data_IF_152540079648
#
_entry.id   IF_152540079648
#
_cell.length_a   1.000
_cell.length_b   1.000
_cell.length_c   1.000
_cell.angle_alpha   90.00
_cell.angle_beta   90.00
_cell.angle_gamma   90.00
#
_symmetry.space_group_name_H-M   'P 1'
#
loop_
_entity.id
_entity.type
_entity.pdbx_description
1 polymer ?
#
# COMPACT_ATOMS: atom_id res chain seq x y z
N UNK A 1 2.45 8.54 -20.87
CA UNK A 1 3.40 8.77 -20.74
C UNK A 1 4.17 7.83 -20.62
N UNK A 2 5.39 7.28 -21.19
CA UNK A 2 6.22 6.06 -21.06
C UNK A 2 7.62 7.00 -20.91
N UNK A 3 7.90 6.23 -19.92
CA UNK A 3 9.54 6.25 -19.34
C UNK A 3 10.70 5.12 -19.67
N UNK A 4 11.82 5.11 -20.55
CA UNK A 4 12.69 4.60 -20.75
C UNK A 4 13.06 3.76 -19.53
N UNK A 5 13.64 2.30 -19.61
CA UNK A 5 15.30 1.78 -18.85
C UNK A 5 15.74 2.85 -18.07
N UNK A 6 15.70 3.00 -16.71
CA UNK A 6 17.19 3.75 -16.03
C UNK A 6 16.39 4.11 -15.11
N UNK A 7 17.40 4.71 -13.80
CA UNK A 7 17.12 4.76 -12.66
C UNK A 7 16.95 6.47 -13.13
N UNK A 8 16.06 7.39 -12.14
CA UNK A 8 15.54 8.42 -12.49
C UNK A 8 15.80 8.88 -10.87
N UNK A 9 16.99 9.58 -10.62
CA UNK A 9 17.10 10.58 -9.03
C UNK A 9 15.90 12.34 -9.18
N UNK A 10 15.75 11.72 -7.86
CA UNK A 10 14.31 13.31 -7.60
C UNK A 10 14.18 13.62 -6.53
N UNK A 11 15.38 14.78 -6.42
CA UNK A 11 15.23 15.76 -5.12
C UNK A 11 13.80 16.59 -4.53
N UNK A 12 12.60 16.29 -5.29
CA UNK A 12 11.41 16.72 -5.13
C UNK A 12 10.33 15.71 -5.48
N UNK A 13 9.34 15.97 -4.34
CA UNK A 13 8.23 14.93 -5.14
C UNK A 13 7.74 15.32 -6.11
N UNK A 14 7.14 14.44 -7.14
CA UNK A 14 6.58 14.34 -8.44
C UNK A 14 5.18 14.45 -8.50
N UNK A 15 4.20 15.34 -9.29
CA UNK A 15 3.09 15.07 -9.02
C UNK A 15 2.70 14.67 -10.43
N UNK A 16 1.51 14.28 -10.46
CA UNK A 16 0.44 13.63 -11.36
C UNK A 16 -1.26 14.63 -11.30
N UNK A 17 -1.90 15.00 -12.32
CA UNK A 17 -2.37 15.75 -11.43
C UNK A 17 -3.90 15.95 -13.02
N UNK A 18 -3.23 14.90 -14.37
CA UNK A 18 -4.11 15.08 -15.69
C UNK A 18 -4.36 13.72 -15.70
N UNK A 19 -5.81 13.88 -15.84
CA UNK A 19 -7.04 12.70 -16.18
C UNK A 19 -6.41 12.01 -17.31
N UNK A 20 -6.89 10.54 -17.33
CA UNK A 20 -7.38 9.70 -18.49
C UNK A 20 -5.82 9.16 -18.67
N UNK A 21 -4.53 9.47 -17.96
CA UNK A 21 -3.04 9.08 -18.21
C UNK A 21 -2.69 7.67 -17.84
N UNK A 22 -1.64 7.35 -19.11
CA UNK A 22 -1.46 5.95 -18.88
C UNK A 22 0.36 6.23 -18.13
N UNK A 23 0.75 6.20 -16.90
CA UNK A 23 2.21 6.61 -17.19
C UNK A 23 2.62 5.19 -16.61
N UNK A 24 3.67 4.81 -17.59
CA UNK A 24 4.43 3.22 -17.52
C UNK A 24 6.07 3.40 -17.62
N UNK A 25 6.62 2.71 -16.95
CA UNK A 25 7.77 1.93 -17.04
C UNK A 25 8.16 1.16 -17.96
N UNK A 26 9.34 0.44 -18.15
CA UNK A 26 9.87 -0.78 -18.88
C UNK A 26 9.91 -1.78 -18.19
N UNK A 27 9.49 -2.23 -16.80
CA UNK A 27 9.54 -2.82 -15.62
C UNK A 27 9.76 -2.40 -14.59
N UNK A 28 9.50 -3.25 -13.30
CA UNK A 28 9.81 -2.80 -12.10
C UNK A 28 10.93 -3.18 -11.28
N UNK A 29 12.38 -3.25 -12.13
CA UNK A 29 13.36 -3.50 -12.28
C UNK A 29 14.30 -2.88 -12.80
N UNK A 30 13.62 -2.03 -13.69
CA UNK A 30 13.85 -1.44 -15.36
C UNK A 30 13.72 0.09 -15.35
N UNK A 31 13.03 0.18 -14.99
CA UNK A 31 12.32 1.70 -14.46
C UNK A 31 12.23 1.90 -13.09
N UNK A 32 12.93 3.24 -12.55
CA UNK A 32 12.85 3.32 -11.55
C UNK A 32 13.25 4.71 -11.08
N UNK A 33 12.17 5.24 -10.15
CA UNK A 33 12.17 6.47 -9.26
C UNK A 33 12.76 6.86 -8.13
N UNK A 34 14.03 7.02 -8.22
CA UNK A 34 14.70 6.91 -7.11
C UNK A 34 14.32 8.07 -5.89
N UNK A 35 14.21 8.46 -5.04
CA UNK A 35 13.94 9.79 -4.33
C UNK A 35 14.91 9.32 -2.82
N UNK A 36 16.27 8.71 -3.04
CA UNK A 36 16.85 8.54 -1.65
C UNK A 36 17.20 10.53 -1.29
N UNK A 37 17.69 11.06 -3.01
CA UNK A 37 17.92 12.54 -1.97
C UNK A 37 16.80 13.61 -2.24
N UNK A 38 15.48 13.19 -1.27
CA UNK A 38 14.53 14.17 -1.71
C UNK A 38 14.86 14.81 -0.68
N UNK A 39 14.70 16.43 -1.19
CA UNK A 39 14.76 17.04 0.23
C UNK A 39 13.74 18.37 0.35
N UNK A 40 12.33 18.01 -0.57
CA UNK A 40 11.02 18.52 -0.55
C UNK A 40 9.87 17.48 -0.95
N UNK A 41 9.02 18.01 -0.61
CA UNK A 41 7.55 17.07 -0.94
C UNK A 41 7.12 15.87 0.23
N UNK A 42 6.22 15.55 0.23
CA UNK A 42 5.71 14.17 1.00
C UNK A 42 5.86 13.55 1.04
N UNK A 43 5.62 13.02 -0.42
CA UNK A 43 5.75 12.04 -1.01
C UNK A 43 6.58 11.95 -2.43
N UNK A 44 6.64 10.20 -3.05
CA UNK A 44 7.23 10.23 -4.26
C UNK A 44 6.79 11.03 -5.13
N UNK A 45 5.86 10.14 -5.39
CA UNK A 45 4.44 10.18 -6.67
C UNK A 45 3.35 10.83 -5.61
N UNK A 46 2.60 11.89 -5.90
CA UNK A 46 1.24 12.22 -5.54
C UNK A 46 0.65 12.27 -6.94
N UNK A 47 -0.64 11.52 -6.76
CA UNK A 47 -1.75 11.27 -8.12
C UNK A 47 -2.83 12.44 -7.35
N UNK A 48 -3.35 13.24 -8.20
CA UNK A 48 -4.41 14.19 -7.65
C UNK A 48 -5.58 14.08 -8.93
N UNK A 49 -5.49 12.83 -10.46
CA UNK A 49 -6.56 12.87 -11.11
C UNK A 49 -7.04 11.63 -11.47
N UNK A 50 -8.10 11.79 -12.12
CA UNK A 50 -8.65 10.38 -12.61
C UNK A 50 -8.73 9.46 -13.86
N UNK A 51 -9.28 8.46 -14.25
CA UNK A 51 -8.72 7.70 -15.25
C UNK A 51 -7.45 7.15 -15.02
N UNK A 52 -6.24 6.97 -14.05
CA UNK A 52 -4.96 7.11 -14.05
C UNK A 52 -4.93 5.33 -14.15
N UNK A 53 -3.76 5.32 -14.96
CA UNK A 53 -2.72 4.09 -15.16
C UNK A 53 -1.67 4.12 -15.03
N UNK A 54 -0.67 3.73 -13.40
CA UNK A 54 0.10 3.32 -13.19
C UNK A 54 0.94 2.01 -13.32
N UNK A 55 1.78 1.99 -14.45
CA UNK A 55 2.47 0.12 -13.91
C UNK A 55 3.70 0.50 -14.93
N UNK A 56 4.26 -0.91 -14.25
CA UNK A 56 5.90 -1.30 -15.10
C UNK A 56 7.24 -0.51 -14.37
N UNK A 57 6.98 0.37 -13.64
CA UNK A 57 8.27 0.87 -12.65
C UNK A 57 8.32 0.88 -11.04
N UNK A 58 9.28 1.12 -10.54
CA UNK A 58 9.44 1.17 -9.23
C UNK A 58 9.49 2.52 -8.63
N UNK A 59 8.98 3.06 -7.43
CA UNK A 59 9.35 3.90 -6.25
C UNK A 59 10.12 3.69 -5.41
N UNK A 60 11.35 4.39 -5.05
CA UNK A 60 12.32 3.63 -3.87
C UNK A 60 12.42 5.08 -2.93
N UNK A 61 12.90 4.57 -1.70
CA UNK A 61 13.28 5.19 -0.99
C UNK A 61 12.85 6.88 -0.84
N UNK A 62 11.55 7.02 -0.79
CA UNK A 62 10.67 8.41 -0.58
C UNK A 62 10.73 8.92 0.16
N UNK A 63 10.70 10.04 0.99
CA UNK A 63 11.01 10.46 2.47
C UNK A 63 9.98 10.23 3.27
N UNK A 64 8.48 10.05 2.56
CA UNK A 64 7.24 10.03 2.92
C UNK A 64 6.55 9.08 2.23
N UNK A 65 5.49 9.17 1.80
CA UNK A 65 4.82 8.05 1.23
C UNK A 65 5.32 7.89 -0.21
N UNK A 66 5.67 6.91 -0.64
CA UNK A 66 5.70 6.57 -1.81
C UNK A 66 5.09 6.59 -3.09
N UNK A 67 3.81 6.38 -3.61
CA UNK A 67 2.56 6.73 -4.20
C UNK A 67 1.28 6.52 -3.68
N UNK A 68 1.65 7.87 -3.44
CA UNK A 68 -0.11 8.65 -3.12
C UNK A 68 -1.08 9.13 -3.89
N UNK A 69 -1.72 8.61 -3.52
CA UNK A 69 -3.52 8.79 -4.46
C UNK A 69 -4.59 9.21 -3.99
N UNK A 70 -5.06 10.75 -3.97
CA UNK A 70 -6.12 11.28 -3.20
C UNK A 70 -7.49 11.88 -4.07
N UNK A 71 -8.59 11.10 -3.90
CA UNK A 71 -9.51 11.82 -4.42
C UNK A 71 -9.86 11.31 -6.19
N UNK A 72 -9.19 10.42 -6.05
CA UNK A 72 -9.20 9.89 -7.78
C UNK A 72 -10.49 9.25 -8.24
N UNK A 73 -11.18 8.87 -9.00
CA UNK A 73 -11.95 8.10 -10.17
C UNK A 73 -11.77 7.74 -10.52
N UNK A 74 -11.04 6.23 -10.35
CA UNK A 74 -10.61 4.94 -11.46
C UNK A 74 -9.21 5.20 -11.62
N UNK A 75 -8.54 4.09 -10.65
CA UNK A 75 -7.19 4.28 -10.54
C UNK A 75 -6.46 2.85 -10.29
N UNK A 76 -5.76 2.66 -11.51
CA UNK A 76 -5.33 1.25 -11.79
C UNK A 76 -3.73 1.51 -11.39
N UNK A 77 -3.03 0.49 -10.12
CA UNK A 77 -1.55 0.85 -10.22
C UNK A 77 -1.30 -0.83 -10.41
N UNK A 78 -0.31 -1.23 -11.19
CA UNK A 78 -0.22 -2.54 -12.25
C UNK A 78 0.74 -3.05 -12.33
N UNK A 79 1.71 -4.10 -11.86
CA UNK A 79 3.08 -4.30 -11.46
C UNK A 79 3.97 -3.40 -11.29
N UNK A 80 3.80 -2.43 -10.21
CA UNK A 80 4.94 -1.70 -9.25
C UNK A 80 4.97 -2.24 -8.64
N UNK A 81 6.46 -1.77 -7.93
CA UNK A 81 7.10 -1.83 -6.43
C UNK A 81 7.33 -0.57 -5.72
N UNK A 82 6.94 -0.48 -4.56
CA UNK A 82 7.77 0.45 -4.06
C UNK A 82 8.70 -0.25 -2.42
N UNK A 83 9.45 0.60 -2.28
CA UNK A 83 10.53 -0.12 -1.25
C UNK A 83 11.30 1.23 -0.40
N UNK A 84 12.07 0.71 0.36
CA UNK A 84 12.83 1.48 0.92
C UNK A 84 13.98 0.43 1.62
N UNK A 85 14.84 0.99 0.72
CA UNK A 85 16.11 0.26 0.09
C UNK A 85 17.00 -0.39 1.50
N UNK A 86 17.04 0.52 3.05
CA UNK A 86 17.44 0.71 4.17
C UNK A 86 16.89 -0.61 4.82
N UNK A 87 15.83 -1.14 4.34
CA UNK A 87 14.94 -2.71 5.59
C UNK A 87 14.41 -1.61 6.46
N UNK A 88 13.59 -2.31 7.35
CA UNK A 88 12.65 -1.91 7.72
C UNK A 88 13.44 -1.01 9.00
N UNK A 89 12.28 0.32 8.73
CA UNK A 89 13.38 1.65 9.96
C UNK A 89 12.10 2.29 10.57
N UNK A 90 11.65 3.01 11.53
CA UNK A 90 10.38 4.37 11.70
C UNK A 90 10.71 5.44 11.08
N UNK A 91 12.21 5.40 10.47
CA UNK A 91 12.26 6.72 9.86
C UNK A 91 11.41 6.53 8.03
N UNK A 92 11.05 5.41 7.86
CA UNK A 92 10.76 4.99 6.45
C UNK A 92 9.80 5.85 6.20
N UNK A 93 9.07 6.30 5.17
CA UNK A 93 7.74 6.49 4.53
C UNK A 93 6.62 5.66 5.26
N UNK A 94 5.68 6.16 5.25
CA UNK A 94 4.40 5.72 6.04
C UNK A 94 3.71 4.51 5.25
N UNK A 95 3.76 5.03 3.78
CA UNK A 95 2.91 3.76 3.23
C UNK A 95 3.47 3.83 1.61
N UNK A 96 3.49 2.39 1.30
CA UNK A 96 4.32 2.24 0.01
C UNK A 96 2.87 2.24 -1.46
N UNK A 97 2.21 1.99 -1.14
CA UNK A 97 0.61 2.69 -1.92
C UNK A 97 0.04 3.09 -1.34
N UNK A 98 -0.66 4.31 -1.67
CA UNK A 98 -2.17 5.01 -0.96
C UNK A 98 -2.92 5.69 -1.26
N UNK A 99 -3.46 4.84 -2.20
CA UNK A 99 -5.40 5.32 -2.21
C UNK A 99 -6.13 5.58 -1.13
N UNK A 100 -6.10 6.84 -0.87
CA UNK A 100 -7.15 7.53 -0.24
C UNK A 100 -8.41 8.47 -0.43
N UNK A 101 -9.86 8.07 0.04
CA UNK A 101 -11.15 9.12 -0.99
C UNK A 101 -11.01 8.98 -2.07
N UNK A 102 -10.76 7.78 -2.40
CA UNK A 102 -10.67 7.30 -4.20
C UNK A 102 -11.96 6.40 -4.34
N UNK A 103 -12.34 6.03 -5.28
CA UNK A 103 -13.42 5.20 -5.66
C UNK A 103 -12.85 4.20 -7.26
N UNK A 104 -13.26 3.07 -7.27
CA UNK A 104 -12.90 2.50 -8.41
C UNK A 104 -11.15 2.02 -8.53
N UNK A 105 -10.72 1.18 -7.39
CA UNK A 105 -9.42 1.47 -7.05
C UNK A 105 -8.68 -0.36 -7.43
N UNK A 106 -7.88 -0.46 -8.24
CA UNK A 106 -7.01 -1.54 -8.59
C UNK A 106 -5.81 -1.49 -8.25
N UNK A 107 -5.50 -2.46 -7.71
CA UNK A 107 -3.75 -2.48 -7.61
C UNK A 107 -3.65 -4.40 -7.63
N UNK A 108 -3.14 -4.32 -8.80
CA UNK A 108 -2.69 -5.76 -8.98
C UNK A 108 -1.16 -5.80 -9.65
N UNK A 109 -0.94 -7.44 -8.94
CA UNK A 109 0.80 -7.73 -8.98
C UNK A 109 1.85 -6.69 -8.54
N UNK A 110 1.32 -5.93 -7.60
CA UNK A 110 2.28 -5.16 -6.60
C UNK A 110 3.25 -5.23 -5.78
N UNK A 111 4.20 -5.17 -5.87
CA UNK A 111 5.36 -4.94 -4.64
C UNK A 111 5.50 -4.28 -2.96
N UNK A 112 5.17 -4.10 -2.33
CA UNK A 112 5.45 -3.36 -1.13
C UNK A 112 6.82 -3.50 -0.05
N UNK A 113 7.79 -2.59 0.38
CA UNK A 113 8.43 -3.10 0.79
C UNK A 113 8.93 -2.23 1.63
N UNK A 114 9.25 -2.72 3.46
CA UNK A 114 9.80 -1.45 4.19
C UNK A 114 9.27 -0.38 4.81
N UNK A 115 7.73 0.12 4.49
CA UNK A 115 6.46 0.72 4.71
C UNK A 115 6.82 1.09 6.49
N UNK A 116 6.78 2.14 7.06
CA UNK A 116 6.88 2.29 8.47
C UNK A 116 5.24 2.17 8.82
N UNK A 117 4.41 2.32 8.16
CA UNK A 117 2.67 2.00 8.39
C UNK A 117 2.27 0.75 7.80
N UNK A 118 1.66 1.21 6.56
CA UNK A 118 1.68 0.16 5.70
C UNK A 118 2.31 -0.24 3.96
N UNK A 119 2.78 -1.32 3.81
CA UNK A 119 2.78 -1.44 2.54
C UNK A 119 1.91 -1.56 1.72
N UNK A 120 1.08 -1.75 1.66
CA UNK A 120 -0.64 -1.74 0.79
C UNK A 120 -1.40 -0.88 1.23
N UNK A 121 -1.80 0.04 1.28
CA UNK A 121 -3.21 1.05 2.46
C UNK A 121 -4.06 1.73 1.31
N UNK A 122 -5.58 1.04 2.00
CA UNK A 122 -6.30 1.42 0.85
C UNK A 122 -7.29 2.21 1.56
N UNK A 123 -7.69 3.73 1.85
CA UNK A 123 -8.71 4.30 2.95
C UNK A 123 -9.68 5.12 2.47
N UNK A 124 -10.61 5.08 3.50
CA UNK A 124 -11.91 5.97 2.97
C UNK A 124 -12.29 6.24 1.73
N UNK A 125 -11.99 4.66 0.94
CA UNK A 125 -12.18 4.37 -0.30
C UNK A 125 -13.36 3.41 -0.74
N UNK A 126 -13.58 3.15 -2.06
CA UNK A 126 -14.87 2.68 -2.42
C UNK A 126 -14.37 1.64 -3.58
N UNK A 127 -15.26 0.57 -4.32
CA UNK A 127 -14.71 -0.39 -5.41
C UNK A 127 -13.87 -0.73 -5.09
N UNK A 128 -12.87 -1.93 -4.31
CA UNK A 128 -11.52 -1.79 -4.23
C UNK A 128 -11.27 -3.10 -4.66
N UNK A 129 -10.12 -3.71 -5.47
CA UNK A 129 -9.23 -4.99 -5.75
C UNK A 129 -8.09 -4.69 -5.82
N UNK A 130 -7.69 -5.82 -4.54
CA UNK A 130 -6.17 -6.11 -4.07
C UNK A 130 -5.52 -7.14 -4.31
N UNK A 131 -5.09 -7.69 -5.57
CA UNK A 131 -4.75 -8.71 -5.68
C UNK A 131 -3.47 -9.33 -6.18
N UNK A 132 -3.09 -10.21 -6.54
CA UNK A 132 -1.78 -11.08 -6.79
C UNK A 132 -0.97 -10.32 -6.57
N UNK A 133 -0.68 -9.28 -4.96
CA UNK A 133 0.14 -8.45 -4.72
C UNK A 133 1.09 -9.10 -3.83
N UNK A 134 2.26 -8.56 -3.18
CA UNK A 134 3.42 -8.74 -2.46
C UNK A 134 3.57 -7.70 -1.40
N UNK A 135 3.35 -7.49 0.10
CA UNK A 135 3.55 -6.72 0.85
C UNK A 135 4.92 -7.65 2.16
N UNK A 136 5.58 -6.97 2.39
CA UNK A 136 6.95 -7.58 3.02
C UNK A 136 7.48 -6.47 3.84
N UNK A 137 8.11 -6.95 4.49
CA UNK A 137 8.81 -6.19 5.85
C UNK A 137 8.42 -4.65 5.96
N UNK A 138 6.80 -4.99 6.03
CA UNK A 138 6.29 -3.39 6.54
C UNK A 138 5.59 -3.53 8.22
N UNK A 139 5.44 -2.53 8.43
CA UNK A 139 4.62 -2.74 10.24
C UNK A 139 3.04 -3.50 9.31
N UNK A 140 2.03 -2.97 8.69
CA UNK A 140 0.95 -3.63 7.90
C UNK A 140 1.36 -4.44 6.47
N UNK A 141 1.18 -5.38 6.49
CA UNK A 141 1.22 -5.80 5.22
C UNK A 141 0.17 -5.04 4.14
N UNK A 142 -0.68 -5.15 4.02
CA UNK A 142 -2.27 -4.96 3.41
C UNK A 142 -3.20 -4.29 4.63
N UNK A 143 -3.75 -3.41 4.21
CA UNK A 143 -4.48 -2.60 5.41
C UNK A 143 -5.40 -1.87 4.49
N UNK A 144 -6.57 -2.32 4.92
CA UNK A 144 -8.25 -1.45 4.07
C UNK A 144 -8.85 -1.10 5.71
N UNK A 145 -9.04 0.44 5.21
CA UNK A 145 -9.31 1.29 6.48
C UNK A 145 -9.99 2.15 6.08
N UNK A 146 -11.57 2.12 6.69
CA UNK A 146 -12.87 2.49 6.44
C UNK A 146 -13.47 2.59 5.22
N UNK A 147 -13.51 1.67 4.63
CA UNK A 147 -13.75 1.75 2.92
C UNK A 147 -14.97 0.52 2.39
N UNK A 148 -15.36 0.91 1.70
CA UNK A 148 -16.42 -0.34 1.34
C UNK A 148 -16.49 -0.67 -0.05
N UNK A 149 -17.00 -2.32 -0.16
CA UNK A 149 -16.40 -3.23 -1.00
C UNK A 149 -15.74 -3.32 -1.48
N UNK A 150 -14.49 -4.16 -0.27
CA UNK A 150 -12.91 -4.49 -1.08
C UNK A 150 -13.27 -5.94 -1.53
N UNK A 151 -12.47 -6.07 -2.60
CA UNK A 151 -11.66 -7.77 -2.74
C UNK A 151 -10.24 -7.58 -2.02
N UNK A 152 -9.79 -8.63 -1.44
CA UNK A 152 -8.13 -8.52 -1.26
C UNK A 152 -8.00 -10.30 -1.11
N UNK A 153 -7.07 -10.47 -2.57
CA UNK A 153 -7.01 -11.97 -2.66
C UNK A 153 -6.19 -12.23 -3.19
N UNK A 154 -5.38 -13.35 -3.63
CA UNK A 154 -4.42 -13.80 -4.03
C UNK A 154 -3.44 -13.42 -3.80
N UNK A 155 -3.21 -12.57 -2.86
CA UNK A 155 -1.86 -11.42 -2.51
C UNK A 155 -1.24 -12.54 -1.31
N UNK A 156 0.47 -12.38 -0.90
CA UNK A 156 1.21 -12.42 0.11
C UNK A 156 1.36 -11.50 0.84
N UNK A 157 1.14 -11.62 1.75
CA UNK A 157 1.74 -10.56 3.29
C UNK A 157 2.32 -11.68 4.13
N UNK A 158 4.19 -11.55 4.02
CA UNK A 158 5.05 -11.83 4.92
C UNK A 158 6.04 -11.11 5.56
N UNK A 159 6.75 -11.32 6.23
CA UNK A 159 7.38 -10.86 7.38
C UNK A 159 7.32 -9.52 7.55
N UNK A 160 5.40 -9.17 7.63
CA UNK A 160 5.62 -7.59 8.32
C UNK A 160 5.24 -7.98 9.74
N UNK A 161 5.09 -7.22 10.85
CA UNK A 161 4.59 -7.19 11.76
C UNK A 161 2.71 -7.47 12.17
N UNK A 162 2.44 -7.21 11.12
CA UNK A 162 1.29 -7.84 10.57
C UNK A 162 0.74 -7.93 9.49
N UNK A 163 -0.27 -8.75 9.20
CA UNK A 163 0.02 -9.35 7.29
C UNK A 163 -1.44 -8.55 7.15
N UNK A 164 -2.63 -8.86 7.19
CA UNK A 164 -3.31 -8.10 6.72
C UNK A 164 -4.70 -7.62 7.76
N UNK A 165 -4.96 -6.13 7.15
CA UNK A 165 -5.34 -5.47 8.61
C UNK A 165 -7.01 -4.49 7.66
N UNK A 166 -7.84 -5.42 8.33
CA UNK A 166 -8.96 -4.76 8.02
C UNK A 166 -10.11 -3.83 9.17
N UNK A 167 -9.89 -2.55 9.37
CA UNK A 167 -10.38 -1.72 10.31
C UNK A 167 -11.19 -0.33 9.51
N UNK A 168 -12.43 0.11 11.36
CA UNK A 168 -12.59 1.52 11.32
C UNK A 168 -11.63 2.65 12.22
N UNK A 169 -11.22 3.37 11.92
CA UNK A 169 -11.30 4.22 12.86
C UNK A 169 -12.45 5.52 13.59
N UNK A 170 -12.45 6.00 14.15
CA UNK A 170 -13.54 6.94 14.90
C UNK A 170 -13.01 8.34 13.74
N UNK A 171 -13.81 8.95 13.57
CA UNK A 171 -13.62 10.74 13.49
C UNK A 171 -12.52 10.95 12.15
N UNK A 172 -12.90 9.96 11.07
CA UNK A 172 -12.41 10.26 9.87
C UNK A 172 -13.96 10.25 8.44
N UNK A 173 -13.27 11.05 7.84
CA UNK A 173 -14.70 11.26 7.05
C UNK A 173 -15.46 10.61 6.58
N UNK A 174 -14.90 9.21 6.36
CA UNK A 174 -15.82 7.96 6.02
C UNK A 174 -15.81 7.32 7.34
N UNK A 175 -16.62 6.55 7.37
CA UNK A 175 -17.14 5.78 8.32
C UNK A 175 -17.89 4.48 7.97
N UNK A 176 -18.19 3.83 9.04
CA UNK A 176 -18.62 1.99 8.61
C UNK A 176 -18.30 1.49 7.53
N UNK A 177 -17.05 1.47 7.41
CA UNK A 177 -16.69 0.36 6.57
C UNK A 177 -17.05 -1.00 6.87
N UNK A 178 -17.34 -1.35 5.13
CA UNK A 178 -18.28 -2.55 5.01
C UNK A 178 -17.77 -3.64 3.69
N UNK A 179 -18.99 -4.31 3.62
CA UNK A 179 -18.33 -5.51 2.48
C UNK A 179 -17.16 -5.78 2.55
N UNK A 180 -16.32 -6.25 3.41
CA UNK A 180 -14.74 -6.59 2.92
C UNK A 180 -14.55 -7.83 2.67
N UNK A 181 -13.84 -8.59 1.55
CA UNK A 181 -13.77 -9.65 1.71
C UNK A 181 -11.96 -10.19 1.38
N UNK A 182 -11.05 -11.07 2.27
CA UNK A 182 -10.99 -11.42 2.12
C UNK A 182 -10.14 -13.16 2.17
N UNK A 183 -9.72 -13.31 1.04
CA UNK A 183 -9.58 -14.63 0.19
C UNK A 183 -8.66 -14.92 -0.36
N UNK A 184 -8.29 -16.56 -0.42
CA UNK A 184 -7.60 -17.08 -0.80
C UNK A 184 -5.92 -16.08 -1.07
N UNK A 185 -5.78 -15.70 0.49
CA UNK A 185 -4.01 -14.75 0.59
C UNK A 185 -3.25 -15.55 1.29
N UNK A 186 -2.02 -15.54 1.59
CA UNK A 186 -1.01 -16.16 2.37
C UNK A 186 -0.72 -14.80 3.28
N UNK A 187 -1.36 -14.75 4.40
CA UNK A 187 -0.94 -14.31 5.78
C UNK A 187 0.20 -15.18 6.74
N UNK A 188 1.18 -15.18 6.11
CA UNK A 188 2.45 -16.02 6.34
C UNK A 188 3.76 -15.33 7.09
N UNK A 189 4.22 -16.15 8.24
CA UNK A 189 5.81 -15.52 8.77
C UNK A 189 5.89 -14.17 9.33
N UNK A 190 4.99 -13.67 9.62
CA UNK A 190 4.34 -11.59 9.94
C UNK A 190 5.18 -11.42 11.37
N UNK A 191 6.35 -12.13 11.62
CA UNK A 191 6.68 -11.68 13.10
C UNK A 191 8.10 -10.77 12.97
N UNK A 192 7.86 -9.80 12.17
CA UNK A 192 9.01 -8.79 12.31
C UNK A 192 8.31 -7.57 13.61
N UNK A 193 9.41 -7.23 14.15
CA UNK A 193 9.33 -6.35 15.27
C UNK A 193 8.37 -5.05 14.81
N UNK A 194 7.27 -4.78 15.65
CA UNK A 194 6.16 -3.60 15.28
C UNK A 194 7.36 -2.17 15.08
N UNK A 195 7.95 -1.53 14.06
CA UNK A 195 8.99 -0.43 13.98
C UNK A 195 8.11 0.80 13.44
N UNK A 196 6.65 0.72 14.04
CA UNK A 196 6.37 2.23 13.60
C UNK A 196 6.83 3.18 14.37
N UNK A 197 6.38 4.32 14.10
CA UNK A 197 6.47 5.91 15.02
C UNK A 197 5.63 5.61 16.09
N UNK A 198 5.96 5.90 16.83
CA UNK A 198 5.82 6.38 18.30
C UNK A 198 4.36 7.37 18.18
N UNK A 199 3.16 7.21 18.27
CA UNK A 199 2.18 7.23 18.39
C UNK A 199 1.00 7.17 17.29
N UNK A 200 1.52 6.16 16.33
CA UNK A 200 0.86 5.90 15.06
C UNK A 200 -0.01 4.57 15.66
N UNK A 201 -1.48 4.67 14.66
CA UNK A 201 -2.27 3.24 16.04
C UNK A 201 -1.80 2.24 15.34
N UNK A 202 -1.06 2.30 13.81
CA UNK A 202 -0.68 0.48 13.13
C UNK A 202 0.91 0.03 14.53
N UNK A 203 1.04 0.86 15.45
CA UNK A 203 2.10 0.61 16.33
C UNK A 203 1.34 -0.23 17.75
N UNK A 204 0.15 -0.21 17.67
CA UNK A 204 -0.51 -1.26 18.56
C UNK A 204 -0.89 -2.41 17.73
N UNK A 205 -0.41 -2.78 16.73
CA UNK A 205 -0.54 -4.31 15.87
C UNK A 205 0.41 -4.67 16.59
N UNK A 206 -0.27 -6.18 17.35
CA UNK A 206 0.72 -7.33 17.93
C UNK A 206 1.70 -7.34 16.91
N UNK A 207 2.41 -8.03 16.95
CA UNK A 207 3.69 -8.27 16.69
C UNK A 207 2.68 -10.24 15.85
N UNK A 208 3.19 -10.71 15.15
CA UNK A 208 2.45 -12.02 14.51
C UNK A 208 1.42 -12.13 14.22
N UNK A 209 0.42 -10.84 14.41
CA UNK A 209 -0.48 -10.91 13.65
C UNK A 209 -0.93 -11.55 12.27
N UNK A 210 -1.64 -12.83 12.04
CA UNK A 210 -2.22 -13.21 10.19
C UNK A 210 -2.83 -11.92 9.74
N UNK A 211 -3.72 -12.04 9.96
CA UNK A 211 -5.60 -11.18 9.84
C UNK A 211 -6.05 -10.69 10.55
N UNK A 212 -5.99 -9.33 10.95
CA UNK A 212 -7.46 -8.76 12.19
C UNK A 212 -8.20 -8.22 11.40
N UNK A 213 -9.41 -8.28 11.92
CA UNK A 213 -10.51 -7.24 11.92
C UNK A 213 -11.45 -7.10 12.96
N UNK A 214 -11.27 -5.33 12.42
CA UNK A 214 -12.02 -4.30 13.79
C UNK A 214 -12.69 -3.06 13.29
N UNK A 215 -13.62 -2.94 14.02
CA UNK A 215 -14.84 -2.32 14.00
C UNK A 215 -15.64 -1.95 12.62
N UNK A 216 -15.19 -3.17 11.46
CA UNK A 216 -15.42 -2.99 10.03
C UNK A 216 -16.74 -4.42 10.48
N UNK A 217 -18.20 -3.72 9.36
CA UNK A 217 -19.17 -4.84 9.42
C UNK A 217 -19.17 -5.41 7.81
N UNK A 218 -20.05 -6.49 8.11
CA UNK A 218 -20.28 -7.57 6.56
C UNK A 218 -18.80 -7.90 6.17
N UNK A 219 -17.91 -8.13 6.91
CA UNK A 219 -16.50 -8.98 6.47
C UNK A 219 -16.37 -10.17 6.37
N UNK A 220 -15.79 -10.67 4.99
CA UNK A 220 -15.79 -12.25 4.86
C UNK A 220 -14.33 -12.71 4.80
N UNK A 221 -13.69 -13.65 5.91
CA UNK A 221 -12.55 -14.23 5.74
C UNK A 221 -12.72 -15.64 5.44
N UNK A 222 -12.03 -15.75 4.78
CA UNK A 222 -12.24 -17.60 3.85
C UNK A 222 -11.23 -17.94 2.90
N UNK A 223 -10.34 -19.48 3.32
CA UNK A 223 -9.75 -19.71 1.91
C UNK A 223 -8.35 -19.04 1.65
N UNK A 224 -8.00 -18.55 3.00
CA UNK A 224 -6.58 -17.71 3.33
C UNK A 224 -5.37 -19.15 4.11
N UNK A 225 -4.14 -19.29 3.37
CA UNK A 225 -3.74 -19.78 4.56
C UNK A 225 -2.59 -18.62 5.65
N UNK A 226 -2.78 -19.00 6.67
CA UNK A 226 -2.15 -18.17 8.16
C UNK A 226 -1.66 -19.22 8.70
N UNK A 227 -0.39 -18.97 8.95
CA UNK A 227 0.77 -19.47 9.52
C UNK A 227 2.41 -18.80 9.67
N UNK A 228 2.52 -19.98 11.13
CA UNK A 228 4.54 -18.95 11.04
C UNK A 228 3.76 -17.67 11.52
N UNK A 229 3.05 -17.22 11.88
CA UNK A 229 2.95 -15.94 12.66
C UNK A 229 3.58 -16.04 13.94
N UNK A 230 4.66 -16.01 14.31
CA UNK A 230 4.96 -16.54 15.51
C UNK A 230 5.05 -15.31 16.53
N UNK A 231 5.14 -15.74 17.78
CA UNK A 231 5.51 -14.51 18.51
C UNK A 231 6.99 -15.05 19.26
#
# INVERSE_FOLDING_TARGET
LTLEPGEYFFEDGISLDVDDVIFEGSGINETILNFENQISGAQGLLVTSDGVTLRDFAVLDATGDAIKVIGADGINMVRLRTEWTGGPKETNGAYGFYPVESRDVLIDACVAIGASDAGIYVGQSRNIIVKNSIAQYNVAGIEIENSYYADVFDNLASHNTGGILVFDLPDLPQQGGHNVRVFRNKAINNDTDNFAPEGNIVGEVPRGTGIIIQANSDVEVFDNDIYGNGT
#
